data_IF_599705187967
#
_entry.id   IF_599705187967
#
_cell.length_a   1.000
_cell.length_b   1.000
_cell.length_c   1.000
_cell.angle_alpha   90.00
_cell.angle_beta   90.00
_cell.angle_gamma   90.00
#
_symmetry.space_group_name_H-M   'P 1'
#
loop_
_entity.id
_entity.type
_entity.pdbx_description
1 polymer ?
#
# COMPACT_ATOMS: atom_id res chain seq x y z
N UNK A 1 1.62 18.18 -17.11
CA UNK A 1 0.38 18.19 -15.61
C UNK A 1 1.46 17.86 -14.56
N UNK A 2 2.94 17.14 -14.61
CA UNK A 2 3.83 17.46 -13.98
C UNK A 2 4.17 18.44 -13.33
N UNK A 3 4.47 19.85 -14.93
CA UNK A 3 4.99 20.82 -14.41
C UNK A 3 3.70 21.60 -13.54
N UNK A 4 2.76 21.28 -14.04
CA UNK A 4 1.73 22.61 -12.56
C UNK A 4 1.85 21.36 -11.27
N UNK A 5 2.14 20.46 -10.83
CA UNK A 5 2.48 19.80 -9.87
C UNK A 5 4.08 20.61 -9.30
N UNK A 6 4.43 20.64 -9.97
CA UNK A 6 5.89 21.19 -9.52
C UNK A 6 5.53 22.56 -9.34
N UNK A 7 5.36 23.22 -10.23
CA UNK A 7 4.72 24.99 -9.60
C UNK A 7 3.79 25.15 -8.67
N UNK A 8 3.22 24.09 -8.03
CA UNK A 8 2.36 23.87 -6.52
C UNK A 8 2.70 23.97 -5.76
N UNK A 9 4.09 22.81 -5.89
CA UNK A 9 5.05 22.43 -4.44
C UNK A 9 5.59 23.70 -4.54
N UNK A 10 6.41 24.39 -5.42
CA UNK A 10 7.10 25.60 -5.33
C UNK A 10 5.96 26.97 -4.48
N UNK A 11 4.85 26.47 -4.54
CA UNK A 11 3.90 27.61 -4.06
C UNK A 11 3.14 26.99 -2.66
N UNK A 12 4.48 26.09 -2.03
CA UNK A 12 3.68 25.29 -0.76
C UNK A 12 2.06 24.91 -0.82
N UNK A 13 1.76 24.79 -1.97
CA UNK A 13 0.02 24.66 -1.91
C UNK A 13 0.45 22.91 -2.39
N UNK A 14 0.09 22.16 -1.31
CA UNK A 14 -0.06 20.74 -0.43
C UNK A 14 -1.20 20.40 -1.66
N UNK A 15 -2.31 20.99 -1.02
CA UNK A 15 -3.63 20.29 -1.79
C UNK A 15 -3.59 20.23 -3.20
N UNK A 16 -3.05 20.93 -4.24
CA UNK A 16 -2.90 21.75 -5.63
C UNK A 16 -1.95 20.45 -5.84
N UNK A 17 -0.83 20.16 -5.21
CA UNK A 17 0.29 18.90 -5.61
C UNK A 17 -0.21 17.96 -5.13
N UNK A 18 -1.32 16.76 -4.73
CA UNK A 18 -1.94 16.51 -3.97
C UNK A 18 -2.93 16.21 -5.44
N UNK A 19 -3.47 17.23 -5.50
CA UNK A 19 -4.54 17.03 -6.26
C UNK A 19 -3.63 16.38 -7.68
N UNK A 20 -2.90 16.93 -7.93
CA UNK A 20 -2.21 16.57 -9.72
C UNK A 20 -1.24 15.56 -9.41
N UNK A 21 -0.90 15.19 -8.19
CA UNK A 21 -0.72 13.64 -8.84
C UNK A 21 -1.34 12.62 -8.33
N UNK A 22 -2.63 12.74 -7.83
CA UNK A 22 -4.01 11.88 -8.36
C UNK A 22 -4.78 11.71 -9.76
N UNK A 23 -4.12 12.68 -10.50
CA UNK A 23 -4.79 13.06 -11.77
C UNK A 23 -3.57 12.14 -12.62
N UNK A 24 -2.35 12.56 -12.15
CA UNK A 24 -1.22 11.57 -12.76
C UNK A 24 -1.49 10.12 -12.52
N UNK A 25 -1.64 9.31 -11.75
CA UNK A 25 -1.72 8.24 -11.17
C UNK A 25 -3.39 7.58 -11.08
N UNK A 26 -4.07 8.84 -11.95
CA UNK A 26 -5.37 7.71 -12.14
C UNK A 26 -5.11 7.32 -13.35
N UNK A 27 -4.84 8.32 -14.13
CA UNK A 27 -4.82 7.89 -16.10
C UNK A 27 -4.34 6.85 -16.11
N UNK A 28 -3.36 5.84 -15.94
CA UNK A 28 -2.34 4.58 -16.03
C UNK A 28 -3.65 3.82 -15.09
N UNK A 29 -3.91 3.59 -13.72
CA UNK A 29 -4.82 3.26 -13.16
C UNK A 29 -6.51 2.66 -14.21
N UNK A 30 -6.72 4.02 -14.65
CA UNK A 30 -7.92 3.62 -15.53
C UNK A 30 -7.96 3.30 -16.34
N UNK A 31 -6.66 3.23 -17.29
CA UNK A 31 -6.50 2.14 -18.29
C UNK A 31 -6.18 0.73 -18.28
N UNK A 32 -5.82 0.31 -16.98
CA UNK A 32 -5.15 -0.88 -16.52
C UNK A 32 -6.90 -1.93 -16.03
N UNK A 33 -7.91 -0.61 -15.55
CA UNK A 33 -8.95 -1.12 -15.08
C UNK A 33 -9.65 -2.55 -15.56
N UNK A 34 -10.17 -3.87 -14.54
CA UNK A 34 -10.98 -4.65 -14.63
C UNK A 34 -12.31 -4.17 -14.94
N UNK A 35 -12.83 -4.24 -16.10
CA UNK A 35 -14.19 -3.87 -16.52
C UNK A 35 -14.90 -5.03 -16.37
N UNK A 36 -14.79 -6.31 -16.26
CA UNK A 36 -15.37 -7.38 -15.63
C UNK A 36 -16.03 -7.25 -14.67
N UNK A 37 -17.65 -7.01 -14.84
CA UNK A 37 -18.84 -6.80 -13.76
C UNK A 37 -19.58 -8.19 -13.39
N UNK A 38 -19.37 -8.88 -11.89
CA UNK A 38 -19.61 -9.90 -11.54
C UNK A 38 -21.43 -9.45 -11.27
N UNK A 39 -22.27 -10.33 -10.74
CA UNK A 39 -23.28 -9.87 -10.36
C UNK A 39 -22.99 -9.56 -9.15
N UNK A 40 -23.75 -8.48 -8.41
CA UNK A 40 -23.50 -7.99 -7.03
C UNK A 40 -24.47 -8.78 -6.37
N UNK A 41 -24.10 -9.65 -5.38
CA UNK A 41 -24.58 -10.07 -4.11
C UNK A 41 -24.62 -9.23 -2.83
N UNK A 42 -25.57 -9.24 -2.32
CA UNK A 42 -25.73 -8.24 -1.12
C UNK A 42 -26.79 -9.37 -0.41
N UNK A 43 -26.77 -9.16 1.12
CA UNK A 43 -27.65 -9.32 2.16
C UNK A 43 -28.29 -8.53 2.64
N UNK A 44 -29.22 -8.35 2.81
CA UNK A 44 -30.19 -6.95 3.04
C UNK A 44 -31.36 -7.49 3.86
N UNK A 45 -32.18 -6.63 4.52
CA UNK A 45 -33.65 -6.58 5.61
C UNK A 45 -34.48 -6.84 4.34
N UNK A 46 -35.61 -6.88 4.74
CA UNK A 46 -37.08 -6.81 3.61
C UNK A 46 -37.11 -5.45 3.48
N UNK A 47 -37.04 -4.65 4.06
CA UNK A 47 -36.93 -3.19 3.82
C UNK A 47 -35.86 -2.64 2.34
N UNK A 48 -34.63 -3.13 2.38
CA UNK A 48 -33.40 -2.77 1.59
C UNK A 48 -33.58 -4.20 0.56
N UNK A 49 -34.30 -4.64 0.67
CA UNK A 49 -34.36 -5.95 -0.26
C UNK A 49 -35.82 -5.17 -1.39
N UNK A 50 -36.60 -4.95 -1.01
CA UNK A 50 -37.81 -4.48 -1.57
C UNK A 50 -37.14 -3.03 -1.79
N UNK A 51 -36.50 -2.38 -1.49
CA UNK A 51 -35.73 -0.77 -2.63
C UNK A 51 -35.02 -1.35 -3.50
N UNK A 52 -34.32 -2.51 -3.56
CA UNK A 52 -33.39 -3.23 -4.46
C UNK A 52 -33.78 -3.40 -5.71
N UNK A 53 -35.09 -4.47 -5.26
CA UNK A 53 -36.12 -4.73 -6.78
C UNK A 53 -36.69 -3.95 -7.51
N UNK A 54 -36.67 -2.79 -7.09
CA UNK A 54 -37.46 -0.96 -7.99
C UNK A 54 -36.06 -1.10 -8.94
N UNK A 55 -34.73 -1.12 -8.09
CA UNK A 55 -33.64 -0.87 -9.71
C UNK A 55 -33.63 -2.08 -10.97
N UNK A 56 -33.08 -1.28 -11.67
CA UNK A 56 -33.42 -1.94 -13.46
C UNK A 56 -32.44 -2.62 -12.78
N UNK A 57 -31.05 -2.59 -12.48
CA UNK A 57 -29.91 -3.92 -12.30
C UNK A 57 -30.48 -5.05 -11.17
N UNK A 58 -31.67 -5.23 -11.04
CA UNK A 58 -32.17 -5.79 -10.56
C UNK A 58 -32.30 -7.61 -11.02
N UNK A 59 -31.37 -8.10 -10.42
CA UNK A 59 -31.92 -9.92 -10.90
C UNK A 59 -32.49 -10.73 -10.40
N UNK A 60 -32.33 -11.21 -9.29
CA UNK A 60 -32.74 -12.03 -7.91
C UNK A 60 -33.31 -11.25 -6.87
N UNK A 61 -34.19 -11.99 -6.15
CA UNK A 61 -34.22 -11.85 -4.75
C UNK A 61 -34.57 -13.08 -3.99
N UNK A 62 -33.49 -13.87 -3.21
CA UNK A 62 -34.09 -15.06 -2.55
C UNK A 62 -34.34 -14.81 -0.82
N UNK A 63 -35.10 -14.63 -0.66
CA UNK A 63 -35.27 -14.86 1.02
C UNK A 63 -34.40 -16.22 1.34
N UNK A 64 -33.40 -15.61 2.86
CA UNK A 64 -32.95 -16.48 3.81
C UNK A 64 -33.34 -17.49 4.89
N UNK A 65 -33.94 -16.06 5.36
CA UNK A 65 -34.76 -16.16 6.97
C UNK A 65 -36.16 -15.58 6.85
N UNK A 66 -36.82 -16.30 8.21
CA UNK A 66 -37.45 -15.62 8.73
C UNK A 66 -37.59 -14.22 9.85
N UNK A 67 -38.51 -13.85 9.79
CA UNK A 67 -38.82 -13.17 11.08
C UNK A 67 -38.52 -13.60 12.39
N UNK A 68 -37.94 -13.69 13.53
CA UNK A 68 -37.53 -14.01 14.51
C UNK A 68 -38.20 -12.96 15.85
N UNK A 69 -39.50 -13.03 16.59
CA UNK A 69 -40.22 -12.64 17.45
C UNK A 69 -39.91 -12.89 19.03
N UNK A 70 -39.58 -11.45 19.78
CA UNK A 70 -39.67 -12.35 21.12
C UNK A 70 -41.07 -12.31 21.58
N UNK A 71 -41.27 -13.07 23.16
CA UNK A 71 -42.76 -13.33 23.58
C UNK A 71 -43.51 -12.37 23.38
N UNK A 72 -43.35 -10.99 23.38
CA UNK A 72 -43.71 -9.96 23.53
C UNK A 72 -44.30 -9.75 22.03
N UNK A 73 -43.96 -10.11 20.66
CA UNK A 73 -44.05 -9.59 20.06
C UNK A 73 -43.38 -8.63 18.92
N UNK A 74 -42.32 -8.25 19.53
CA UNK A 74 -41.22 -7.35 18.91
C UNK A 74 -40.46 -8.05 18.27
N UNK A 75 -39.56 -7.89 16.97
CA UNK A 75 -38.99 -8.42 16.30
C UNK A 75 -37.06 -8.64 17.13
N UNK A 76 -37.15 -9.69 16.93
CA UNK A 76 -35.43 -10.06 17.74
C UNK A 76 -34.63 -9.81 16.77
N UNK A 77 -35.18 -10.47 15.21
CA UNK A 77 -34.20 -10.53 14.23
C UNK A 77 -35.31 -10.40 12.72
N UNK A 78 -34.03 -9.35 12.16
CA UNK A 78 -35.43 -9.00 11.18
C UNK A 78 -34.90 -10.39 9.34
N UNK A 79 -36.02 -11.07 8.88
CA UNK A 79 -35.42 -11.63 7.52
C UNK A 79 -34.49 -11.33 6.67
N UNK A 80 -33.89 -11.82 6.37
CA UNK A 80 -32.31 -11.88 5.68
C UNK A 80 -32.95 -12.14 4.12
N UNK A 81 -32.82 -11.48 3.24
CA UNK A 81 -32.98 -11.89 2.04
C UNK A 81 -31.50 -11.58 1.14
N UNK A 82 -30.75 -12.27 0.47
CA UNK A 82 -29.66 -12.44 -1.00
C UNK A 82 -30.57 -11.26 -1.98
N UNK A 83 -30.13 -10.32 -2.83
CA UNK A 83 -30.21 -10.02 -4.09
C UNK A 83 -29.10 -9.86 -4.29
N UNK A 84 -29.70 -10.31 -5.93
CA UNK A 84 -28.34 -9.92 -7.06
C UNK A 84 -29.00 -9.26 -8.20
N UNK A 85 -27.19 -8.03 -7.76
CA UNK A 85 -27.64 -7.12 -8.92
C UNK A 85 -26.70 -7.55 -9.94
N UNK A 86 -27.19 -7.40 -11.06
CA UNK A 86 -26.55 -7.28 -12.56
C UNK A 86 -26.10 -5.89 -13.40
N UNK A 87 -25.21 -5.15 -12.68
CA UNK A 87 -24.96 -3.68 -12.84
C UNK A 87 -24.74 -3.57 -14.80
N UNK A 88 -25.33 -2.98 -14.51
CA UNK A 88 -25.07 -1.98 -16.10
C UNK A 88 -23.51 -1.92 -16.90
N UNK A 89 -24.05 -3.15 -17.83
CA UNK A 89 -22.48 -3.27 -18.51
C UNK A 89 -22.14 -1.99 -20.16
N UNK A 90 -21.42 -1.79 -20.22
CA UNK A 90 -20.87 -0.40 -21.02
C UNK A 90 -19.56 -1.12 -21.59
N UNK A 91 -19.50 -1.05 -22.83
CA UNK A 91 -18.32 -1.79 -23.76
C UNK A 91 -17.50 -0.58 -23.69
N UNK A 92 -16.44 -0.49 -22.73
CA UNK A 92 -15.16 0.56 -23.36
C UNK A 92 -14.03 -0.50 -23.52
N UNK A 93 -13.43 0.33 -24.79
CA UNK A 93 -12.17 -0.43 -24.98
C UNK A 93 -11.11 0.61 -24.41
N UNK A 94 -10.69 0.31 -23.00
CA UNK A 94 -9.53 0.76 -23.00
C UNK A 94 -7.97 -0.05 -23.37
N UNK A 95 -7.35 0.93 -23.85
CA UNK A 95 -5.88 0.21 -24.37
C UNK A 95 -4.98 -0.20 -22.80
N UNK A 96 -5.26 -1.71 -22.73
CA UNK A 96 -4.63 -2.17 -21.57
C UNK A 96 -3.05 -2.39 -21.80
N UNK A 97 -2.64 -2.21 -22.90
CA UNK A 97 -1.60 -2.52 -23.79
C UNK A 97 -0.33 -0.99 -23.08
N UNK A 98 -0.79 -0.09 -22.61
CA UNK A 98 -0.67 1.29 -22.04
C UNK A 98 -0.56 0.68 -20.89
N UNK A 99 -1.18 0.33 -19.96
CA UNK A 99 -1.18 0.21 -18.51
C UNK A 99 0.24 -0.68 -18.14
N UNK A 100 -0.07 -1.82 -18.98
CA UNK A 100 1.29 -2.91 -18.71
C UNK A 100 2.34 -2.50 -19.21
N UNK A 101 2.51 -1.74 -20.39
CA UNK A 101 3.96 -0.42 -21.05
C UNK A 101 4.18 0.09 -19.30
N UNK A 102 3.23 0.97 -18.89
CA UNK A 102 4.03 1.93 -17.87
C UNK A 102 4.13 1.70 -16.74
N UNK A 103 4.04 -0.02 -15.93
CA UNK A 103 4.09 -0.73 -15.50
C UNK A 103 5.45 -1.48 -15.46
N UNK A 104 5.71 -1.66 -16.83
CA UNK A 104 6.96 -2.57 -17.50
C UNK A 104 8.10 -1.32 -17.86
N UNK A 105 8.09 -0.14 -17.89
CA UNK A 105 8.95 0.80 -17.93
C UNK A 105 9.21 0.77 -16.36
N UNK A 106 8.08 1.15 -15.65
CA UNK A 106 8.71 1.90 -14.26
C UNK A 106 9.70 0.78 -13.32
N UNK A 107 9.41 -0.32 -13.70
CA UNK A 107 10.60 -1.72 -13.24
C UNK A 107 11.53 -1.55 -13.53
N UNK A 108 11.79 -1.35 -15.03
CA UNK A 108 13.11 -1.16 -15.99
C UNK A 108 13.82 0.09 -15.87
N UNK A 109 13.29 1.52 -15.29
CA UNK A 109 13.66 2.63 -14.59
C UNK A 109 14.13 2.47 -13.50
N UNK A 110 13.81 1.26 -12.60
CA UNK A 110 14.40 1.27 -10.84
C UNK A 110 15.33 0.31 -11.22
N UNK A 111 15.50 -0.95 -12.16
CA UNK A 111 16.52 -1.34 -12.43
C UNK A 111 17.60 -0.71 -13.26
N UNK A 112 17.32 -0.09 -13.94
CA UNK A 112 18.44 0.83 -14.27
C UNK A 112 19.45 1.79 -13.46
N UNK A 113 18.49 2.56 -12.48
CA UNK A 113 19.38 2.92 -11.52
C UNK A 113 20.23 2.19 -10.62
N UNK A 114 19.85 1.05 -10.13
CA UNK A 114 20.13 -0.26 -9.62
C UNK A 114 21.64 -0.60 -10.65
N UNK A 115 21.16 -1.16 -11.02
CA UNK A 115 22.46 -1.61 -12.35
C UNK A 115 23.31 -0.90 -13.27
N UNK A 116 22.80 0.82 -13.47
CA UNK A 116 23.87 1.50 -14.49
C UNK A 116 23.79 2.33 -13.53
N UNK A 117 23.43 3.00 -12.24
CA UNK A 117 23.67 3.87 -11.25
C UNK A 117 24.76 3.69 -10.16
N UNK A 118 23.61 2.57 -9.48
CA UNK A 118 24.21 2.20 -7.90
C UNK A 118 25.59 1.29 -7.99
N UNK A 119 25.64 0.16 -8.62
CA UNK A 119 26.17 -0.31 -8.62
C UNK A 119 27.96 -0.18 -9.74
N UNK A 120 27.47 0.89 -10.06
CA UNK A 120 29.07 1.55 -10.92
C UNK A 120 29.67 2.21 -10.02
N UNK A 121 29.08 2.77 -9.20
CA UNK A 121 29.38 3.78 -8.13
C UNK A 121 29.60 3.81 -6.84
N UNK A 122 28.94 2.89 -6.34
CA UNK A 122 28.61 2.70 -4.58
C UNK A 122 29.63 1.12 -4.16
N UNK A 123 29.84 1.43 -3.27
CA UNK A 123 30.44 -0.08 -2.82
C UNK A 123 29.72 -0.94 -2.03
N UNK A 124 29.45 -2.18 -2.73
CA UNK A 124 27.65 -3.04 -2.35
C UNK A 124 28.08 -3.60 -1.08
N UNK A 125 29.44 -3.81 -0.50
CA UNK A 125 29.84 -4.24 0.57
C UNK A 125 29.51 -3.55 2.15
N UNK A 126 29.27 -2.48 1.36
CA UNK A 126 29.14 -1.12 2.68
C UNK A 126 27.54 -0.89 2.43
N UNK A 127 27.02 -1.51 1.72
CA UNK A 127 25.67 -1.12 1.63
C UNK A 127 24.59 -2.42 1.47
N UNK A 128 23.85 -2.65 2.66
CA UNK A 128 22.42 -3.71 2.22
C UNK A 128 21.41 -3.26 1.91
N UNK A 129 20.54 -3.67 1.37
CA UNK A 129 19.16 -3.86 0.18
C UNK A 129 18.61 -4.38 1.67
N UNK A 130 17.43 -3.30 2.38
CA UNK A 130 16.55 -3.42 3.76
C UNK A 130 15.37 -4.30 2.57
N UNK A 131 14.43 -2.86 2.04
CA UNK A 131 12.88 -3.27 1.69
C UNK A 131 12.87 -2.70 0.06
N UNK A 132 12.14 -2.51 -0.11
CA UNK A 132 11.45 -2.37 -1.74
C UNK A 132 9.72 -2.19 -1.88
N UNK A 133 9.17 -1.45 -1.71
CA UNK A 133 8.00 -1.10 -2.63
C UNK A 133 7.74 0.07 -3.79
N UNK A 134 7.46 -0.29 -5.07
CA UNK A 134 6.77 -0.14 -6.03
C UNK A 134 8.09 0.91 -6.65
N UNK A 135 7.66 2.20 -5.94
CA UNK A 135 8.56 3.55 -6.49
C UNK A 135 9.69 3.64 -5.34
N UNK A 136 10.12 2.78 -4.78
CA UNK A 136 11.04 3.57 -3.42
C UNK A 136 12.05 2.06 -2.95
N UNK A 137 13.02 2.82 -2.33
CA UNK A 137 14.27 1.69 -1.78
C UNK A 137 14.51 2.22 -1.21
N UNK A 138 14.64 1.10 0.54
CA UNK A 138 15.28 1.60 1.65
C UNK A 138 16.81 0.48 1.61
N UNK A 139 17.43 1.29 1.61
CA UNK A 139 18.92 1.26 2.05
C UNK A 139 19.68 1.00 3.12
N UNK A 140 20.59 0.62 3.79
CA UNK A 140 21.47 0.96 5.28
C UNK A 140 22.74 1.13 4.71
N UNK A 141 23.35 2.36 4.95
CA UNK A 141 24.71 2.34 4.79
C UNK A 141 25.86 2.00 5.47
N UNK A 142 26.92 2.23 5.52
CA UNK A 142 27.99 1.88 6.30
C UNK A 142 28.72 3.13 5.99
N UNK A 143 28.93 3.99 7.19
CA UNK A 143 30.38 4.79 7.07
C UNK A 143 30.56 5.91 8.43
N UNK A 144 29.99 6.73 8.20
CA UNK A 144 30.77 7.82 9.14
C UNK A 144 29.90 7.97 10.70
N UNK A 145 30.16 7.23 11.80
CA UNK A 145 29.16 7.45 13.19
C UNK A 145 29.21 9.38 13.22
N UNK A 146 29.94 9.92 13.14
CA UNK A 146 30.11 11.25 13.44
C UNK A 146 29.31 11.95 12.51
N UNK A 147 29.30 11.63 11.70
CA UNK A 147 27.58 12.11 10.55
C UNK A 147 26.34 11.67 10.68
N UNK A 148 26.20 10.44 10.92
CA UNK A 148 25.19 9.62 11.29
C UNK A 148 24.81 9.43 9.89
N UNK A 149 23.61 9.31 9.72
CA UNK A 149 22.54 9.07 8.97
C UNK A 149 22.56 10.37 7.88
N UNK A 150 23.14 11.45 7.94
CA UNK A 150 22.84 12.78 7.30
C UNK A 150 24.49 12.63 5.92
N UNK A 151 24.83 11.35 6.80
CA UNK A 151 26.44 10.98 5.68
C UNK A 151 25.65 11.02 4.16
N UNK A 152 24.72 10.74 3.87
CA UNK A 152 23.71 10.14 2.75
C UNK A 152 24.77 9.03 2.34
N UNK A 153 24.92 9.03 1.02
CA UNK A 153 26.00 8.18 0.17
C UNK A 153 27.72 8.60 0.36
N UNK A 154 28.20 9.40 0.63
CA UNK A 154 29.28 10.48 0.84
C UNK A 154 30.20 8.87 0.90
N UNK A 155 30.70 7.86 1.83
CA UNK A 155 31.48 7.40 2.70
C UNK A 155 31.57 6.20 1.45
N UNK A 156 30.14 5.71 0.82
CA UNK A 156 30.38 4.28 0.14
C UNK A 156 30.62 4.58 -1.36
N UNK A 157 30.62 5.75 -1.74
CA UNK A 157 31.46 6.34 -3.64
C UNK A 157 32.76 5.03 -3.50
N UNK A 158 32.85 4.30 -4.03
CA UNK A 158 33.62 4.40 -4.70
C UNK A 158 34.37 4.48 -6.12
N UNK A 159 33.77 5.34 -7.30
CA UNK A 159 34.08 5.59 -8.57
C UNK A 159 33.56 7.11 -8.19
N UNK A 160 34.10 8.14 -7.44
CA UNK A 160 34.02 9.52 -7.18
C UNK A 160 33.46 10.01 -8.82
N UNK A 161 34.72 9.85 -10.14
CA UNK A 161 34.18 10.61 -11.53
C UNK A 161 33.23 9.88 -11.67
N UNK A 162 32.61 8.96 -11.58
CA UNK A 162 31.53 8.23 -12.52
C UNK A 162 30.27 8.88 -11.84
N UNK A 163 30.46 9.21 -10.29
CA UNK A 163 29.21 9.25 -9.29
C UNK A 163 28.92 10.74 -10.17
N UNK A 164 30.52 11.87 -10.19
CA UNK A 164 30.28 13.13 -10.07
C UNK A 164 29.37 13.77 -11.66
N UNK A 165 29.72 13.06 -12.46
CA UNK A 165 29.77 12.96 -14.11
C UNK A 165 28.08 12.58 -14.04
N UNK A 166 27.39 12.01 -13.31
CA UNK A 166 26.30 11.35 -13.44
C UNK A 166 25.01 11.49 -12.36
N UNK A 167 25.51 12.04 -11.34
CA UNK A 167 24.51 11.86 -9.68
C UNK A 167 23.23 12.99 -10.02
N UNK A 168 23.88 14.20 -10.96
CA UNK A 168 23.29 15.18 -11.37
C UNK A 168 21.87 14.61 -12.51
N UNK A 169 22.12 13.53 -12.88
CA UNK A 169 21.09 13.29 -13.92
C UNK A 169 19.81 12.39 -12.70
N UNK A 170 20.04 12.02 -11.84
CA UNK A 170 19.56 11.01 -11.12
C UNK A 170 18.94 11.82 -10.02
N UNK A 171 19.96 11.98 -8.97
CA UNK A 171 19.68 12.70 -7.66
C UNK A 171 19.35 13.89 -7.81
N UNK A 172 18.39 14.64 -6.53
CA UNK A 172 19.20 16.02 -6.59
C UNK A 172 20.29 16.29 -5.72
N UNK A 173 20.36 18.05 -5.98
CA UNK A 173 21.72 18.49 -5.24
C UNK A 173 21.55 19.64 -4.07
N UNK A 174 22.51 19.86 -3.49
CA UNK A 174 22.66 21.40 -3.11
C UNK A 174 21.75 22.74 -3.56
N UNK A 175 20.85 23.13 -3.06
CA UNK A 175 20.22 24.44 -3.58
C UNK A 175 19.29 24.22 -5.03
N UNK A 176 19.17 22.90 -5.67
CA UNK A 176 18.56 22.65 -6.88
C UNK A 176 17.28 22.95 -6.58
N UNK A 177 16.41 23.32 -7.90
CA UNK A 177 14.97 23.96 -8.03
C UNK A 177 13.72 23.13 -7.71
N UNK A 178 12.88 23.32 -7.31
CA UNK A 178 11.68 22.24 -7.51
C UNK A 178 11.39 21.50 -8.09
N UNK A 179 11.55 21.71 -9.78
CA UNK A 179 11.86 21.59 -10.96
C UNK A 179 13.23 20.25 -11.34
N UNK A 180 14.30 20.56 -10.44
CA UNK A 180 15.39 19.78 -10.54
C UNK A 180 14.98 18.50 -9.49
N UNK A 181 14.60 18.91 -8.37
CA UNK A 181 14.37 17.22 -7.13
C UNK A 181 13.21 16.91 -7.81
N UNK A 182 11.71 17.34 -8.48
CA UNK A 182 11.16 16.54 -9.13
C UNK A 182 10.47 16.52 -9.91
N UNK A 183 12.17 16.09 -10.65
CA UNK A 183 12.25 15.94 -11.85
C UNK A 183 11.58 14.89 -12.37
N UNK A 184 10.99 14.29 -13.53
CA UNK A 184 10.73 13.14 -13.67
C UNK A 184 11.65 12.16 -14.04
N UNK A 185 11.18 10.89 -13.40
CA UNK A 185 11.87 9.99 -13.56
C UNK A 185 13.84 10.27 -12.45
N UNK A 186 13.55 11.39 -11.79
CA UNK A 186 14.75 11.56 -10.68
C UNK A 186 14.37 10.81 -9.41
N UNK A 187 15.23 11.00 -8.61
CA UNK A 187 14.78 9.98 -7.12
C UNK A 187 15.40 10.86 -6.41
N UNK A 188 14.39 10.89 -5.32
CA UNK A 188 14.67 12.13 -4.53
C UNK A 188 14.08 11.15 -2.66
N UNK A 189 15.63 11.63 -1.43
CA UNK A 189 15.55 11.03 -0.25
C UNK A 189 13.95 11.58 -0.15
N UNK A 190 13.17 10.35 0.56
CA UNK A 190 12.05 10.60 1.26
C UNK A 190 12.10 11.22 2.78
N UNK A 191 12.86 9.97 3.58
CA UNK A 191 13.37 9.50 4.85
C UNK A 191 14.88 8.93 5.01
N UNK A 192 15.29 10.01 6.01
CA UNK A 192 16.37 9.10 6.54
C UNK A 192 16.21 8.71 8.11
N UNK A 193 17.17 7.70 8.46
CA UNK A 193 17.10 7.50 10.08
C UNK A 193 18.30 6.83 10.14
N UNK A 194 18.75 6.39 11.66
CA UNK A 194 19.57 5.52 11.97
C UNK A 194 19.90 4.21 11.87
N UNK A 195 18.34 3.74 11.71
CA UNK A 195 17.89 1.84 12.05
C UNK A 195 16.95 2.07 11.05
N UNK A 196 16.59 0.66 10.61
CA UNK A 196 15.44 0.10 10.45
C UNK A 196 15.14 -1.00 10.46
N UNK A 197 13.97 -1.58 10.61
CA UNK A 197 13.28 -2.93 11.20
C UNK A 197 12.66 -3.21 9.89
N UNK A 198 12.81 -4.21 9.44
CA UNK A 198 11.40 -5.06 8.41
C UNK A 198 11.36 -6.25 8.53
N UNK A 199 9.38 -6.05 8.65
CA UNK A 199 9.24 -8.03 9.24
C UNK A 199 8.31 -8.33 7.94
N UNK A 200 8.06 -7.60 6.59
CA UNK A 200 7.31 -8.44 5.83
C UNK A 200 7.22 -7.35 5.02
N UNK A 201 7.03 -7.35 3.12
CA UNK A 201 6.73 -6.49 2.53
C UNK A 201 5.44 -5.33 2.89
N UNK A 202 5.92 -4.27 2.62
CA UNK A 202 4.99 -2.59 3.60
C UNK A 202 4.90 -2.97 5.16
N UNK A 203 5.81 -3.36 5.77
CA UNK A 203 5.45 -3.56 7.34
C UNK A 203 7.27 -3.08 7.91
N UNK A 204 7.49 -2.25 7.79
CA UNK A 204 8.80 -1.51 8.48
C UNK A 204 8.67 0.05 9.68
N UNK A 205 9.48 -0.52 9.75
CA UNK A 205 9.97 0.75 10.75
C UNK A 205 11.40 1.76 10.59
N UNK A 206 10.85 2.78 10.66
CA UNK A 206 12.39 3.37 10.41
C UNK A 206 12.54 4.75 11.49
N UNK A 207 13.75 4.73 12.19
CA UNK A 207 13.93 5.00 13.56
C UNK A 207 15.60 5.49 14.25
N UNK A 208 15.55 6.39 15.08
CA UNK A 208 16.33 6.85 15.40
C UNK A 208 16.40 6.39 17.07
N UNK A 209 18.08 5.94 17.21
CA UNK A 209 18.10 5.02 18.59
C UNK A 209 17.95 6.22 20.50
N UNK A 210 17.85 7.95 19.78
CA UNK A 210 17.41 9.13 20.86
C UNK A 210 16.36 9.36 20.41
N UNK A 211 14.81 8.99 20.97
CA UNK A 211 13.39 9.48 20.59
C UNK A 211 13.08 10.76 20.90
N UNK A 212 14.43 11.48 21.57
CA UNK A 212 14.13 13.00 22.16
C UNK A 212 14.32 14.03 21.44
N UNK A 213 15.04 13.73 20.43
CA UNK A 213 15.75 15.03 19.49
C UNK A 213 14.83 14.98 18.36
N UNK A 214 13.92 16.08 18.07
CA UNK A 214 13.12 16.82 17.14
C UNK A 214 13.52 16.98 16.10
N UNK A 215 14.65 16.43 15.33
CA UNK A 215 15.40 17.23 14.46
C UNK A 215 14.22 16.42 13.15
N UNK A 216 13.58 16.77 12.33
CA UNK A 216 13.31 16.57 11.14
C UNK A 216 13.85 15.07 10.52
N UNK A 217 13.15 13.89 11.29
CA UNK A 217 13.05 12.81 10.84
C UNK A 217 12.00 12.04 11.28
N UNK A 218 10.72 11.87 11.05
CA UNK A 218 9.74 11.13 10.94
C UNK A 218 9.75 9.98 11.22
N UNK A 219 9.83 9.34 12.37
CA UNK A 219 9.84 7.98 12.61
C UNK A 219 8.87 7.31 11.71
N UNK A 220 8.93 6.00 10.55
CA UNK A 220 8.49 6.20 9.10
C UNK A 220 7.67 4.40 10.11
N UNK A 221 6.45 4.52 10.35
CA UNK A 221 5.93 3.42 10.91
C UNK A 221 4.90 2.46 9.84
N UNK A 222 5.57 1.58 9.14
CA UNK A 222 4.47 0.86 7.83
C UNK A 222 4.01 -0.38 8.27
N UNK A 223 2.49 -0.38 8.12
CA UNK A 223 1.99 -1.20 8.22
C UNK A 223 0.89 -1.91 7.37
N UNK A 224 0.22 -2.99 6.99
CA UNK A 224 -0.68 -3.50 6.23
C UNK A 224 -1.29 -3.53 6.50
N UNK A 225 -2.87 -2.90 6.12
CA UNK A 225 -4.28 -3.37 6.43
C UNK A 225 -4.88 -2.55 7.89
N UNK A 226 -3.87 -2.18 8.69
CA UNK A 226 -3.95 -1.27 9.73
C UNK A 226 -3.73 0.14 9.47
N UNK A 227 -4.75 0.82 10.04
CA UNK A 227 -4.64 2.90 10.61
C UNK A 227 -3.65 3.08 10.91
N UNK A 228 -2.09 3.43 10.55
CA UNK A 228 -1.05 4.13 12.02
C UNK A 228 -1.69 4.66 13.11
N UNK A 229 -2.48 5.81 13.26
CA UNK A 229 -3.35 6.69 13.57
C UNK A 229 -4.03 5.84 14.79
N UNK A 230 -4.37 4.77 15.05
CA UNK A 230 -5.22 3.58 15.92
C UNK A 230 -4.61 2.79 16.23
N UNK A 231 -3.17 2.18 15.57
CA UNK A 231 -2.34 1.43 16.12
C UNK A 231 -1.59 1.55 17.61
N UNK A 232 -1.35 2.91 17.38
CA UNK A 232 -0.11 3.08 18.79
C UNK A 232 1.06 1.95 18.96
N UNK A 233 1.46 1.32 17.75
CA UNK A 233 2.90 0.85 17.36
C UNK A 233 4.16 1.53 17.40
N UNK A 234 4.72 1.01 18.31
CA UNK A 234 6.55 1.52 18.83
C UNK A 234 7.46 0.71 17.95
N UNK A 235 8.91 1.16 17.45
CA UNK A 235 9.55 0.59 16.93
C UNK A 235 9.88 -0.71 17.54
N UNK A 236 9.51 -0.69 18.95
CA UNK A 236 9.95 -1.92 19.67
C UNK A 236 8.75 -3.09 19.17
N UNK A 237 7.71 -2.93 19.13
CA UNK A 237 6.70 -3.71 18.84
C UNK A 237 7.13 -4.46 17.74
N UNK A 238 7.82 -3.55 16.69
CA UNK A 238 8.60 -4.57 15.20
C UNK A 238 9.96 -5.35 15.79
N UNK A 239 10.30 -4.69 16.70
CA UNK A 239 11.92 -5.83 17.42
C UNK A 239 11.47 -6.81 17.96
N UNK A 240 10.65 -6.77 18.63
CA UNK A 240 9.40 -7.84 19.30
C UNK A 240 9.70 -8.70 19.07
N UNK A 241 8.81 -8.73 17.20
CA UNK A 241 7.84 -9.65 16.42
C UNK A 241 9.21 -10.35 15.66
N UNK A 242 10.19 -9.18 15.41
CA UNK A 242 11.34 -9.87 14.87
C UNK A 242 12.57 -11.07 15.71
N UNK A 243 12.13 -10.75 17.04
CA UNK A 243 13.37 -11.27 17.98
C UNK A 243 12.55 -12.71 18.22
N UNK A 244 11.38 -12.01 18.88
CA UNK A 244 10.35 -13.41 19.43
C UNK A 244 9.48 -14.02 18.32
N UNK A 245 9.07 -13.76 17.23
CA UNK A 245 8.46 -14.15 16.50
C UNK A 245 6.51 -14.20 16.89
N UNK A 246 6.35 -13.26 17.34
CA UNK A 246 5.13 -13.20 17.99
C UNK A 246 3.98 -11.79 17.24
N UNK A 247 3.21 -12.18 16.89
CA UNK A 247 2.45 -11.74 16.25
C UNK A 247 1.81 -10.59 17.12
N UNK A 248 1.57 -9.11 15.95
CA UNK A 248 0.88 -8.21 17.53
C UNK A 248 -0.79 -8.34 16.48
N UNK A 249 -1.76 -8.14 17.09
CA UNK A 249 -2.72 -7.73 16.43
C UNK A 249 -3.39 -6.53 17.59
N UNK A 250 -4.14 -5.62 16.14
CA UNK A 250 -4.69 -4.47 16.83
C UNK A 250 -6.16 -4.51 16.46
N UNK A 251 -7.00 -4.05 17.57
CA UNK A 251 -8.13 -3.99 17.66
C UNK A 251 -8.86 -3.23 17.10
N UNK A 252 -9.13 -3.14 15.94
CA UNK A 252 -10.00 -1.99 15.19
C UNK A 252 -11.47 -2.23 14.33
N UNK A 253 -12.21 -0.72 15.43
CA UNK A 253 -13.08 -0.95 15.52
C UNK A 253 -14.19 0.50 13.65
N UNK A 254 -14.88 -0.84 13.51
CA UNK A 254 -15.92 -0.19 12.12
C UNK A 254 -17.06 0.31 12.83
N UNK A 255 -17.57 1.22 12.97
CA UNK A 255 -18.84 1.81 13.41
C UNK A 255 -19.85 1.35 12.32
N UNK A 256 -21.22 0.57 12.31
CA UNK A 256 -22.24 0.11 11.62
C UNK A 256 -23.63 0.77 12.03
N UNK A 257 -24.52 0.72 11.31
CA UNK A 257 -25.66 1.22 11.89
C UNK A 257 -26.73 0.45 11.40
N UNK A 258 -27.73 -0.60 12.24
CA UNK A 258 -28.29 -1.68 11.70
C UNK A 258 -29.55 -1.15 12.40
N UNK A 259 -30.65 -1.21 11.97
CA UNK A 259 -31.85 -0.75 12.53
C UNK A 259 -32.36 0.43 13.25
N UNK A 260 -31.41 1.39 12.44
CA UNK A 260 -31.08 3.22 13.31
C UNK A 260 -30.56 2.85 14.22
N UNK A 261 -30.23 1.98 14.93
CA UNK A 261 -28.99 1.81 16.19
C UNK A 261 -27.27 2.10 15.72
N UNK A 262 -26.82 2.41 15.97
CA UNK A 262 -25.59 2.96 15.85
C UNK A 262 -24.77 1.79 16.94
N UNK A 263 -24.14 0.76 16.10
CA UNK A 263 -23.29 -0.58 16.59
C UNK A 263 -21.73 -0.13 16.43
N UNK A 264 -20.86 -0.48 17.64
CA UNK A 264 -19.31 -0.69 17.39
C UNK A 264 -19.12 -1.89 17.39
N UNK A 265 -18.75 -2.12 16.02
CA UNK A 265 -18.52 -3.76 15.93
C UNK A 265 -16.39 -3.92 15.77
N UNK A 266 -15.94 -4.46 17.08
CA UNK A 266 -14.61 -4.35 17.49
C UNK A 266 -14.24 -6.00 16.43
N UNK A 267 -12.98 -5.72 16.15
CA UNK A 267 -12.60 -6.44 14.98
C UNK A 267 -10.90 -6.59 15.09
N UNK A 268 -10.40 -7.79 15.59
CA UNK A 268 -8.58 -7.98 16.07
C UNK A 268 -8.51 -8.46 14.30
N UNK A 269 -7.35 -7.74 13.91
CA UNK A 269 -6.39 -7.57 12.47
C UNK A 269 -4.93 -7.58 13.10
N UNK A 270 -4.24 -8.94 12.63
CA UNK A 270 -2.69 -8.73 12.64
C UNK A 270 -2.25 -7.45 12.08
N UNK A 271 -1.37 -6.61 12.71
CA UNK A 271 -1.11 -5.50 12.33
C UNK A 271 0.08 -5.76 12.32
N UNK A 272 1.10 -6.55 12.88
CA UNK A 272 2.44 -6.69 12.95
C UNK A 272 2.53 -8.78 12.49
N UNK A 273 3.27 -8.98 11.16
CA UNK A 273 3.47 -10.13 11.17
C UNK A 273 4.82 -10.33 10.37
N UNK A 274 5.71 -11.44 10.54
CA UNK A 274 6.90 -11.41 10.03
C UNK A 274 6.32 -12.15 8.76
N UNK A 275 5.42 -12.92 8.59
CA UNK A 275 5.27 -13.35 7.31
C UNK A 275 3.56 -13.44 6.81
N UNK A 276 3.33 -12.52 5.39
CA UNK A 276 2.29 -11.76 5.09
C UNK A 276 1.86 -12.35 3.92
N UNK A 277 1.43 -14.07 3.78
CA UNK A 277 1.18 -14.49 2.49
C UNK A 277 -0.42 -14.61 2.08
N UNK A 278 -0.85 -14.09 1.24
CA UNK A 278 -1.99 -13.58 0.47
C UNK A 278 -2.33 -14.80 -0.57
N UNK A 279 -1.73 -15.51 -1.31
CA UNK A 279 -1.94 -15.82 -2.27
C UNK A 279 -0.68 -17.50 -1.88
N UNK A 280 -1.26 -18.52 -2.61
CA UNK A 280 -0.43 -20.00 -2.77
C UNK A 280 -0.52 -19.94 -4.72
N UNK A 281 0.58 -20.49 -4.97
CA UNK A 281 0.72 -20.13 -6.30
C UNK A 281 0.67 -21.95 -7.19
N UNK A 282 -0.42 -22.46 -7.81
CA UNK A 282 -1.16 -23.13 -8.39
C UNK A 282 -0.12 -24.02 -9.05
N UNK A 283 0.24 -25.42 -9.60
CA UNK A 283 1.00 -26.64 -10.45
C UNK A 283 0.63 -25.87 -11.67
N UNK A 284 -0.23 -24.93 -12.14
CA UNK A 284 -0.71 -24.58 -13.66
C UNK A 284 0.37 -23.02 -13.37
N UNK A 285 0.38 -22.44 -12.31
CA UNK A 285 1.26 -20.80 -12.14
C UNK A 285 -0.02 -19.88 -11.69
N UNK A 286 -1.10 -20.41 -11.36
CA UNK A 286 -2.02 -19.46 -11.43
C UNK A 286 -1.99 -19.08 -9.58
N UNK A 287 -2.35 -18.38 -9.11
CA UNK A 287 -2.58 -17.88 -7.59
C UNK A 287 -3.91 -18.18 -6.74
N UNK A 288 -4.20 -18.89 -6.14
CA UNK A 288 -5.01 -18.72 -5.50
C UNK A 288 -5.26 -18.09 -3.91
N UNK A 289 -6.60 -17.80 -3.35
CA UNK A 289 -6.45 -17.32 -1.72
C UNK A 289 -5.74 -18.27 -0.72
N UNK A 290 -4.46 -17.29 -0.16
CA UNK A 290 -3.93 -18.60 1.03
C UNK A 290 -4.81 -18.29 2.11
N UNK A 291 -5.20 -19.63 2.47
CA UNK A 291 -6.12 -19.99 4.17
C UNK A 291 -5.29 -20.99 4.48
N UNK A 292 -4.89 -20.60 5.85
CA UNK A 292 -4.48 -21.42 6.89
C UNK A 292 -4.52 -22.74 6.74
N UNK A 293 -3.41 -23.95 6.88
CA UNK A 293 -3.74 -25.33 6.69
C UNK A 293 -4.49 -25.68 5.50
N UNK A 294 -4.54 -25.01 4.60
CA UNK A 294 -4.82 -25.26 3.18
C UNK A 294 -3.64 -25.31 1.84
N UNK A 295 -3.21 -26.33 1.36
CA UNK A 295 -2.02 -26.18 0.27
C UNK A 295 -2.70 -26.10 -0.64
N UNK A 296 -1.50 -26.12 -1.68
CA UNK A 296 -2.05 -25.98 -2.99
C UNK A 296 -2.64 -27.30 -3.63
N UNK A 297 -2.79 -27.94 -3.08
CA UNK A 297 -3.27 -29.41 -3.84
C UNK A 297 -4.91 -29.31 -3.72
N UNK A 298 -5.03 -28.41 -2.32
CA UNK A 298 -6.33 -28.67 -1.94
C UNK A 298 -7.43 -27.67 -3.17
N UNK A 299 -7.04 -26.96 -4.11
CA UNK A 299 -7.69 -25.90 -5.11
C UNK A 299 -7.55 -26.89 -6.34
N UNK A 300 -8.86 -27.01 -6.86
CA UNK A 300 -9.20 -27.81 -7.95
C UNK A 300 -8.64 -26.89 -8.96
N UNK A 301 -8.11 -27.57 -9.89
CA UNK A 301 -7.84 -26.61 -11.32
C UNK A 301 -8.62 -26.97 -12.08
N UNK A 302 -9.24 -26.44 -12.90
CA UNK A 302 -9.87 -26.80 -14.19
C UNK A 302 -9.54 -26.31 -15.07
#
# INVERSE_FOLDING_TARGET
MMSKRQDAISQHNDTKSLYYKQILNSAFGGEGQNNAKFDKISFNNARQASLKQLKQDHKATRKLSDYIYNSDGEVIEEAQYMVSESPRQFKCNKPLQEAVFTLDNSKFWYLNFVYNFLYKCIDVDRVHFCNMDTDSMYLAIAGSQIEGYKQGLKYVIKDQLFYDLHYKELLPWDNCTVAEEKKLMGITTESQGENIACLAPKCYSLYNGNEQNDDIVSLVNRMKGVSEKKANLTTNDYIKCLNDGYNINVTTNNIQMKMGIMSMISMEKSALTGIYNKMVVLSNGCCAPFIYGINADHYLIE
#
